data_IF_651657080260
#
_entry.id   IF_651657080260
#
_cell.length_a   1.000
_cell.length_b   1.000
_cell.length_c   1.000
_cell.angle_alpha   90.00
_cell.angle_beta   90.00
_cell.angle_gamma   90.00
#
_symmetry.space_group_name_H-M   'P 1'
#
loop_
_entity.id
_entity.type
_entity.pdbx_description
1 polymer ?
#
# COMPACT_ATOMS: atom_id res chain seq x y z
N UNK A 1 -13.44 -26.64 9.54
CA UNK A 1 -12.65 -26.45 8.83
C UNK A 1 -12.75 -27.48 7.20
N UNK A 2 -11.88 -27.57 6.77
CA UNK A 2 -11.93 -28.37 5.35
C UNK A 2 -11.01 -29.53 5.75
N UNK A 3 -11.68 -30.63 5.39
CA UNK A 3 -11.40 -32.13 5.69
C UNK A 3 -10.03 -31.99 5.35
N UNK A 4 -9.45 -31.60 3.83
CA UNK A 4 -8.16 -31.34 3.22
C UNK A 4 -7.97 -30.01 2.72
N UNK A 5 -6.48 -29.91 2.32
CA UNK A 5 -5.97 -29.06 1.85
C UNK A 5 -5.03 -29.39 0.53
N UNK A 6 -5.14 -28.62 -0.23
CA UNK A 6 -4.24 -29.01 -1.73
C UNK A 6 -3.22 -27.98 -2.14
N UNK A 7 -2.03 -28.37 -1.88
CA UNK A 7 -0.63 -27.11 -1.60
C UNK A 7 0.08 -27.58 -2.90
N UNK A 8 0.62 -26.51 -3.33
CA UNK A 8 1.59 -26.73 -4.13
C UNK A 8 2.95 -25.82 -3.53
N UNK A 9 3.83 -26.31 -3.68
CA UNK A 9 5.10 -26.08 -3.07
C UNK A 9 4.86 -24.98 -1.32
N UNK A 10 3.95 -25.08 -0.43
CA UNK A 10 3.20 -24.94 0.41
C UNK A 10 2.43 -23.37 -0.16
N UNK A 11 1.87 -23.43 -1.10
CA UNK A 11 1.15 -22.58 -1.58
C UNK A 11 -0.51 -23.62 -1.71
N UNK A 12 -1.30 -23.00 -1.09
CA UNK A 12 -2.76 -23.59 -1.08
C UNK A 12 -3.41 -23.04 -2.25
N UNK A 13 -3.76 -24.32 -3.15
CA UNK A 13 -4.13 -24.46 -4.83
C UNK A 13 -5.82 -24.70 -4.24
N UNK A 14 -6.53 -25.54 -3.28
CA UNK A 14 -7.37 -25.59 -3.18
C UNK A 14 -8.09 -26.50 -1.80
N UNK A 15 -9.22 -26.70 -1.44
CA UNK A 15 -9.70 -27.38 -0.17
C UNK A 15 -10.45 -28.60 -1.06
N UNK A 16 -11.08 -29.52 -0.58
CA UNK A 16 -11.60 -30.77 -0.44
C UNK A 16 -12.41 -30.82 1.13
N UNK A 17 -13.65 -31.28 0.72
CA UNK A 17 -14.48 -30.98 2.00
C UNK A 17 -15.11 -32.54 1.71
N UNK A 18 -14.76 -33.39 2.66
CA UNK A 18 -15.62 -34.93 2.27
C UNK A 18 -16.54 -34.89 3.11
N UNK A 19 -17.74 -35.67 2.66
CA UNK A 19 -19.04 -36.25 3.67
C UNK A 19 -19.46 -38.18 3.38
N UNK A 20 -19.76 -38.49 4.05
CA UNK A 20 -19.93 -40.19 4.31
C UNK A 20 -20.83 -40.14 3.31
N UNK A 21 -20.73 -41.34 2.26
CA UNK A 21 -20.46 -42.73 1.38
C UNK A 21 -21.97 -42.09 1.20
N UNK A 22 -23.04 -41.53 0.27
CA UNK A 22 -24.61 -41.51 -0.08
C UNK A 22 -25.44 -39.99 0.88
N UNK A 23 -24.52 -39.32 1.16
CA UNK A 23 -25.11 -38.07 2.02
C UNK A 23 -25.35 -37.34 0.22
N UNK A 24 -26.44 -36.57 0.97
CA UNK A 24 -26.91 -35.84 -0.09
C UNK A 24 -26.17 -34.38 -0.24
N UNK A 25 -25.66 -34.36 -1.29
CA UNK A 25 -24.33 -32.85 -1.85
C UNK A 25 -25.12 -32.20 -1.95
N UNK A 26 -26.62 -32.37 -2.52
CA UNK A 26 -27.00 -31.18 -2.40
C UNK A 26 -27.84 -30.06 -1.71
N UNK A 27 -28.29 -31.10 -0.73
CA UNK A 27 -28.61 -30.19 0.87
C UNK A 27 -27.40 -29.77 1.42
N UNK A 28 -25.92 -30.24 1.62
CA UNK A 28 -24.77 -29.95 1.99
C UNK A 28 -23.99 -28.91 0.97
N UNK A 29 -24.32 -28.75 0.25
CA UNK A 29 -23.85 -27.48 -0.44
C UNK A 29 -24.73 -26.48 0.05
N UNK A 30 -26.04 -26.38 -0.10
CA UNK A 30 -27.44 -24.90 0.50
C UNK A 30 -27.33 -25.24 2.51
N UNK A 31 -26.58 -25.67 2.81
CA UNK A 31 -26.28 -25.56 4.28
C UNK A 31 -25.67 -24.17 4.59
N UNK A 32 -25.95 -23.56 5.44
CA UNK A 32 -25.61 -22.11 5.71
C UNK A 32 -23.47 -21.61 6.71
N UNK A 33 -23.35 -23.16 6.75
CA UNK A 33 -21.82 -23.51 7.39
C UNK A 33 -21.24 -23.85 6.30
N UNK A 34 -21.40 -24.81 5.17
CA UNK A 34 -20.70 -24.61 3.82
C UNK A 34 -20.54 -22.80 3.13
N UNK A 35 -21.68 -22.65 2.85
CA UNK A 35 -21.70 -21.13 2.22
C UNK A 35 -21.03 -20.54 2.61
N UNK A 36 -20.80 -20.00 4.68
CA UNK A 36 -20.17 -19.46 5.24
C UNK A 36 -18.22 -19.73 4.51
N UNK A 37 -18.30 -21.27 4.51
CA UNK A 37 -16.69 -21.36 3.64
C UNK A 37 -16.60 -21.06 2.10
N UNK A 38 -17.60 -21.33 1.69
CA UNK A 38 -17.17 -20.86 0.42
C UNK A 38 -17.51 -19.69 0.17
N UNK A 39 -17.66 -18.47 0.78
CA UNK A 39 -17.32 -17.17 0.68
C UNK A 39 -15.62 -17.07 0.83
N UNK A 40 -15.02 -17.47 2.05
CA UNK A 40 -14.37 -17.32 2.01
C UNK A 40 -12.89 -18.50 1.39
N UNK A 41 -13.30 -19.60 0.76
CA UNK A 41 -12.61 -19.71 -0.20
C UNK A 41 -12.89 -19.77 -1.94
N UNK A 42 -11.66 -19.45 -2.62
CA UNK A 42 -11.82 -19.76 -3.84
C UNK A 42 -12.27 -20.34 -5.15
N UNK A 43 -11.53 -21.76 -4.33
CA UNK A 43 -11.21 -22.99 -5.30
C UNK A 43 -11.80 -24.42 -4.73
N UNK A 44 -13.00 -25.05 -4.32
CA UNK A 44 -13.30 -26.15 -3.84
C UNK A 44 -14.11 -27.60 -4.45
N UNK A 45 -13.52 -28.62 -3.92
CA UNK A 45 -14.15 -30.09 -4.03
C UNK A 45 -15.35 -30.00 -3.01
N UNK A 46 -16.46 -30.50 -3.29
CA UNK A 46 -17.55 -31.37 -2.50
C UNK A 46 -17.49 -32.43 -3.19
N UNK A 47 -17.45 -33.58 -1.90
CA UNK A 47 -17.48 -35.21 -2.30
C UNK A 47 -17.95 -35.99 -1.45
N UNK A 48 -18.61 -36.86 -1.78
CA UNK A 48 -18.75 -38.11 -0.85
C UNK A 48 -18.06 -39.40 -0.86
N UNK A 49 -17.15 -39.20 -1.51
CA UNK A 49 -16.32 -40.43 -1.98
C UNK A 49 -16.87 -40.85 -3.47
N UNK A 50 -17.43 -40.74 -3.70
CA UNK A 50 -18.67 -41.58 -5.14
C UNK A 50 -18.87 -40.38 -6.13
N UNK A 51 -19.19 -39.03 -5.72
CA UNK A 51 -19.32 -38.35 -6.45
C UNK A 51 -18.41 -36.94 -6.27
N UNK A 52 -17.55 -36.73 -7.40
CA UNK A 52 -16.66 -35.29 -6.99
C UNK A 52 -17.49 -33.71 -8.03
N UNK A 53 -17.53 -32.71 -6.97
CA UNK A 53 -18.39 -31.69 -7.56
C UNK A 53 -17.41 -30.44 -7.49
N UNK A 54 -16.57 -29.80 -8.51
CA UNK A 54 -15.98 -28.58 -8.25
C UNK A 54 -16.74 -27.65 -8.85
N UNK A 55 -16.37 -26.70 -7.45
CA UNK A 55 -17.26 -25.40 -7.45
C UNK A 55 -16.16 -24.15 -7.45
N UNK A 56 -16.74 -23.31 -7.80
CA UNK A 56 -15.60 -21.83 -7.82
C UNK A 56 -16.56 -21.01 -7.73
N UNK A 57 -16.11 -19.92 -6.75
CA UNK A 57 -16.82 -18.69 -5.94
C UNK A 57 -17.76 -17.72 -6.74
N UNK A 58 -17.83 -17.99 -8.15
CA UNK A 58 -18.35 -16.87 -8.61
C UNK A 58 -19.82 -17.31 -8.92
N UNK A 59 -19.86 -18.62 -9.20
CA UNK A 59 -21.48 -19.45 -9.50
C UNK A 59 -22.61 -20.26 -8.50
N UNK A 60 -21.78 -20.17 -7.20
CA UNK A 60 -22.30 -21.70 -6.07
C UNK A 60 -23.02 -22.83 -7.21
N UNK A 61 -23.06 -22.99 -8.21
CA UNK A 61 -23.12 -24.30 -9.01
C UNK A 61 -21.95 -24.61 -9.35
N UNK A 62 -21.61 -26.00 -9.15
CA UNK A 62 -20.49 -27.21 -9.65
C UNK A 62 -20.32 -26.78 -11.05
N UNK A 63 -18.93 -26.37 -11.05
CA UNK A 63 -18.25 -25.97 -12.80
C UNK A 63 -18.65 -27.52 -13.50
N UNK A 64 -18.07 -28.35 -12.68
CA UNK A 64 -17.92 -29.71 -12.97
C UNK A 64 -18.17 -30.62 -12.06
N UNK A 65 -18.85 -31.94 -12.08
CA UNK A 65 -19.52 -32.74 -11.14
C UNK A 65 -19.00 -34.18 -12.31
N UNK A 66 -18.59 -35.02 -11.65
CA UNK A 66 -18.07 -36.64 -11.91
C UNK A 66 -18.32 -37.51 -10.87
N UNK A 67 -19.48 -38.46 -11.19
CA UNK A 67 -19.52 -39.63 -10.22
C UNK A 67 -18.76 -40.64 -10.78
N UNK A 68 -18.46 -41.33 -9.96
CA UNK A 68 -17.10 -42.94 -10.18
C UNK A 68 -18.14 -44.27 -10.22
N UNK A 69 -19.40 -44.63 -9.53
CA UNK A 69 -19.98 -45.67 -9.39
C UNK A 69 -20.99 -45.02 -9.29
N UNK A 70 -22.46 -46.22 -9.19
CA UNK A 70 -23.99 -45.86 -8.77
C UNK A 70 -23.88 -47.04 -7.77
N UNK A 71 -24.48 -46.57 -6.32
CA UNK A 71 -24.94 -47.37 -5.88
C UNK A 71 -26.55 -47.94 -5.84
N UNK A 72 -26.47 -49.73 -6.06
CA UNK A 72 -27.87 -50.40 -6.20
C UNK A 72 -28.39 -50.44 -4.61
N UNK A 73 -29.55 -50.94 -4.69
CA UNK A 73 -30.66 -51.05 -3.45
C UNK A 73 -30.04 -51.83 -2.58
N UNK A 74 -29.17 -52.66 -2.87
CA UNK A 74 -28.22 -53.84 -2.09
C UNK A 74 -26.84 -53.20 -1.78
N UNK A 75 -26.59 -52.32 -1.97
CA UNK A 75 -25.42 -51.17 -1.65
C UNK A 75 -23.99 -51.70 -2.74
N UNK A 76 -24.11 -52.32 -3.52
CA UNK A 76 -23.13 -52.93 -4.50
C UNK A 76 -23.06 -51.25 -5.42
N UNK A 77 -21.76 -51.25 -5.53
CA UNK A 77 -21.26 -50.66 -5.96
C UNK A 77 -20.70 -50.90 -7.55
N UNK A 78 -21.26 -50.30 -8.74
CA UNK A 78 -21.17 -50.17 -10.11
C UNK A 78 -19.97 -48.86 -10.68
N UNK A 79 -18.90 -49.70 -11.21
CA UNK A 79 -18.37 -48.40 -11.84
C UNK A 79 -19.16 -47.83 -13.00
N UNK A 80 -18.69 -46.40 -13.34
CA UNK A 80 -19.10 -45.69 -14.55
C UNK A 80 -18.16 -45.54 -15.30
N UNK A 81 -18.05 -46.10 -16.65
CA UNK A 81 -17.21 -46.05 -17.75
C UNK A 81 -16.73 -44.92 -17.68
N UNK A 82 -15.88 -44.67 -18.31
CA UNK A 82 -14.54 -43.51 -18.21
C UNK A 82 -15.11 -42.47 -17.14
N UNK A 83 -15.57 -42.68 -15.83
CA UNK A 83 -15.22 -42.30 -14.63
C UNK A 83 -14.09 -41.73 -14.17
N UNK A 84 -13.13 -42.11 -14.67
CA UNK A 84 -11.75 -42.15 -13.69
C UNK A 84 -10.92 -41.08 -14.45
N UNK A 85 -11.38 -41.09 -16.15
CA UNK A 85 -10.93 -40.07 -17.04
C UNK A 85 -11.40 -38.56 -16.94
N UNK A 86 -12.37 -38.85 -16.46
CA UNK A 86 -12.87 -37.54 -16.19
C UNK A 86 -12.45 -36.77 -14.68
N UNK A 87 -12.23 -37.90 -13.64
CA UNK A 87 -11.90 -37.32 -12.47
C UNK A 87 -10.65 -37.03 -12.80
N UNK A 88 -9.48 -37.73 -13.32
CA UNK A 88 -8.41 -37.35 -13.24
C UNK A 88 -8.68 -35.53 -14.15
N UNK A 89 -9.69 -35.15 -15.27
CA UNK A 89 -9.95 -33.75 -15.87
C UNK A 89 -10.12 -32.86 -15.00
N UNK A 90 -10.66 -33.57 -14.03
CA UNK A 90 -11.36 -32.52 -13.01
C UNK A 90 -10.54 -32.21 -12.15
N UNK A 91 -9.70 -33.06 -11.14
CA UNK A 91 -8.33 -32.80 -10.38
C UNK A 91 -7.22 -32.06 -11.23
N UNK A 92 -7.08 -32.38 -12.53
CA UNK A 92 -6.30 -31.43 -13.55
C UNK A 92 -6.75 -29.91 -13.28
N UNK A 93 -8.03 -29.70 -14.01
CA UNK A 93 -8.81 -28.48 -14.24
C UNK A 93 -8.41 -27.59 -12.73
N UNK A 94 -8.69 -28.31 -11.35
CA UNK A 94 -9.15 -27.83 -10.27
C UNK A 94 -7.87 -27.39 -9.38
N UNK A 95 -6.31 -28.37 -10.18
CA UNK A 95 -5.56 -27.46 -9.36
C UNK A 95 -4.74 -26.65 -10.50
N UNK A 96 -5.13 -26.65 -12.05
CA UNK A 96 -4.53 -25.67 -13.20
C UNK A 96 -5.90 -24.54 -13.01
N UNK A 97 -6.90 -24.36 -12.08
CA UNK A 97 -7.26 -23.23 -11.87
C UNK A 97 -7.20 -22.40 -10.59
N UNK A 98 -5.55 -22.52 -10.51
CA UNK A 98 -4.32 -21.63 -10.59
C UNK A 98 -4.48 -20.46 -10.78
N UNK A 99 -5.82 -19.56 -10.75
CA UNK A 99 -5.95 -18.01 -10.82
C UNK A 99 -7.43 -17.85 -10.80
N UNK A 100 -8.27 -17.68 -9.82
CA UNK A 100 -8.78 -16.34 -9.33
C UNK A 100 -7.48 -15.65 -8.86
N UNK A 101 -6.78 -15.35 -10.11
CA UNK A 101 -6.06 -13.96 -9.56
C UNK A 101 -7.19 -12.78 -8.98
N UNK A 102 -6.67 -12.07 -7.86
CA UNK A 102 -7.42 -10.88 -7.31
C UNK A 102 -7.42 -10.13 -8.65
N UNK A 103 -7.84 -10.35 -9.82
CA UNK A 103 -8.34 -8.78 -10.55
C UNK A 103 -8.59 -7.67 -10.09
N UNK A 104 -9.55 -7.63 -9.17
CA UNK A 104 -10.02 -6.52 -9.25
C UNK A 104 -9.14 -5.76 -7.56
N UNK A 105 -9.10 -4.28 -8.50
CA UNK A 105 -8.42 -3.41 -7.58
C UNK A 105 -9.01 -3.26 -6.20
N UNK A 106 -10.69 -3.52 -5.72
CA UNK A 106 -11.62 -3.48 -4.70
C UNK A 106 -11.42 -4.73 -4.56
N UNK A 107 -11.45 -5.78 -4.70
CA UNK A 107 -11.28 -6.95 -4.01
C UNK A 107 -10.09 -6.93 -3.02
N UNK A 108 -9.00 -6.54 -3.66
CA UNK A 108 -7.43 -6.77 -2.78
C UNK A 108 -7.68 -5.86 -1.80
N UNK A 109 -8.17 -4.76 -2.13
CA UNK A 109 -8.07 -3.52 -1.01
C UNK A 109 -8.79 -4.12 0.07
N UNK A 110 -10.17 -5.05 -0.11
CA UNK A 110 -11.13 -5.45 0.64
C UNK A 110 -10.18 -6.24 1.78
N UNK A 111 -9.49 -7.42 1.53
CA UNK A 111 -8.67 -8.50 1.29
C UNK A 111 -7.94 -7.74 2.63
N UNK A 112 -7.10 -6.88 1.69
CA UNK A 112 -5.86 -6.21 2.93
C UNK A 112 -5.83 -5.38 4.41
N UNK A 113 -7.53 -4.44 3.58
CA UNK A 113 -8.03 -4.10 5.12
C UNK A 113 -8.38 -5.01 5.67
N UNK A 114 -8.80 -6.09 5.47
CA UNK A 114 -9.47 -7.29 6.93
C UNK A 114 -8.22 -7.71 7.43
N UNK A 115 -7.11 -7.79 6.33
CA UNK A 115 -6.06 -8.45 7.57
C UNK A 115 -5.15 -7.15 8.48
N UNK A 116 -5.21 -6.34 8.12
CA UNK A 116 -4.87 -4.85 8.70
C UNK A 116 -5.48 -5.07 10.07
N UNK A 117 -6.89 -5.11 10.03
CA UNK A 117 -7.50 -4.87 11.28
C UNK A 117 -7.36 -6.05 12.17
N UNK A 118 -7.03 -7.07 11.79
CA UNK A 118 -6.42 -7.99 12.60
C UNK A 118 -4.62 -8.05 13.03
N UNK A 119 -4.01 -6.96 12.07
CA UNK A 119 -2.72 -6.79 12.73
C UNK A 119 -2.66 -5.87 13.81
N UNK A 120 -3.73 -4.48 13.68
CA UNK A 120 -3.79 -4.04 14.58
C UNK A 120 -4.37 -4.55 15.73
N UNK A 121 -5.22 -4.98 15.84
CA UNK A 121 -5.92 -5.90 16.76
C UNK A 121 -4.59 -6.64 17.92
N UNK A 122 -3.89 -7.16 16.30
CA UNK A 122 -2.77 -8.42 17.26
C UNK A 122 -1.04 -7.52 17.82
N UNK A 123 -1.13 -5.72 17.28
CA UNK A 123 -0.28 -5.29 17.90
C UNK A 123 -0.67 -4.56 18.97
N UNK A 124 -2.28 -4.09 19.36
CA UNK A 124 -2.89 -3.59 20.43
C UNK A 124 -2.68 -4.59 21.52
N UNK A 125 -2.95 -5.82 21.43
CA UNK A 125 -3.52 -6.95 22.08
C UNK A 125 -1.34 -7.25 22.85
N UNK A 126 -0.56 -7.01 21.66
CA UNK A 126 0.83 -7.17 21.94
C UNK A 126 1.12 -6.07 23.07
N UNK A 127 0.69 -4.62 22.51
CA UNK A 127 1.11 -3.10 23.54
C UNK A 127 0.94 -3.57 25.21
N UNK A 128 -0.89 -4.26 25.37
CA UNK A 128 -1.48 -4.35 26.37
C UNK A 128 -0.74 -5.58 27.68
N UNK A 129 0.07 -6.27 26.83
CA UNK A 129 0.58 -7.53 27.33
C UNK A 129 1.82 -7.25 27.43
N UNK A 130 2.23 -6.31 26.85
CA UNK A 130 3.91 -6.43 27.11
C UNK A 130 4.30 -5.66 28.78
N UNK A 131 4.89 -5.69 29.02
CA UNK A 131 5.55 -4.66 30.66
C UNK A 131 5.65 -2.99 29.71
N UNK A 132 6.09 -1.98 30.34
CA UNK A 132 5.85 -1.01 30.59
C UNK A 132 6.94 -0.33 29.79
N UNK A 133 8.11 -1.07 30.14
CA UNK A 133 9.58 -0.99 29.12
C UNK A 133 9.72 -2.37 27.75
N UNK A 134 8.48 -2.65 27.66
CA UNK A 134 8.42 -3.14 26.20
C UNK A 134 8.78 -2.47 25.06
N UNK A 135 8.82 -3.23 23.65
CA UNK A 135 9.66 -2.61 22.67
C UNK A 135 8.51 -1.64 21.96
N UNK A 136 7.12 -2.42 22.50
CA UNK A 136 5.89 -1.39 21.51
C UNK A 136 5.81 -0.10 22.36
N UNK A 137 6.02 -0.12 23.68
CA UNK A 137 5.86 1.02 23.93
C UNK A 137 6.79 1.83 23.87
N UNK A 138 8.10 1.90 23.76
CA UNK A 138 9.36 2.38 23.02
C UNK A 138 9.06 3.19 21.77
N UNK A 139 8.53 1.96 21.22
CA UNK A 139 8.44 2.61 19.93
C UNK A 139 7.53 3.68 20.08
N UNK A 140 5.91 3.52 20.58
CA UNK A 140 4.85 4.83 20.61
C UNK A 140 5.19 5.93 21.27
N UNK A 141 6.28 5.96 22.01
CA UNK A 141 6.78 6.83 22.82
C UNK A 141 7.85 7.53 21.72
N UNK A 142 8.87 6.85 21.13
CA UNK A 142 9.70 7.71 20.16
C UNK A 142 8.62 8.22 19.10
N UNK A 143 7.31 7.41 18.34
CA UNK A 143 6.36 7.96 17.51
C UNK A 143 5.57 9.74 18.25
N UNK A 144 5.43 9.70 19.91
CA UNK A 144 4.49 10.84 20.17
C UNK A 144 6.12 11.91 20.30
N UNK A 145 7.28 11.85 20.32
CA UNK A 145 8.20 12.79 20.69
C UNK A 145 8.77 13.21 19.07
N UNK A 146 8.94 12.06 18.11
CA UNK A 146 8.88 12.80 16.51
C UNK A 146 7.95 13.34 15.94
N UNK A 147 6.79 12.68 16.20
CA UNK A 147 5.49 12.82 14.81
C UNK A 147 4.49 13.81 15.69
N UNK A 148 3.86 12.91 16.65
CA UNK A 148 2.20 13.35 17.20
C UNK A 148 2.19 12.99 18.55
N UNK A 149 2.80 14.16 19.50
CA UNK A 149 2.37 14.04 21.15
C UNK A 149 1.58 13.46 21.88
N UNK A 150 0.54 13.33 21.32
CA UNK A 150 -0.74 12.99 21.40
C UNK A 150 -1.38 11.99 21.17
N UNK A 151 -0.78 11.36 20.12
CA UNK A 151 -0.81 9.53 19.31
C UNK A 151 -1.33 8.39 20.86
N UNK A 152 -2.43 7.76 20.60
CA UNK A 152 -2.73 6.74 21.30
C UNK A 152 -2.58 5.54 21.00
N UNK A 153 -2.48 4.69 21.71
CA UNK A 153 -1.88 2.97 21.39
C UNK A 153 -2.33 2.65 20.32
N UNK A 154 -4.01 2.38 20.02
CA UNK A 154 -5.10 2.38 19.11
C UNK A 154 -4.89 2.95 17.71
N UNK A 155 -4.45 4.27 18.27
CA UNK A 155 -3.94 5.27 16.86
C UNK A 155 -2.23 4.75 16.62
N UNK A 156 -1.67 4.53 17.62
CA UNK A 156 -0.25 3.69 16.74
C UNK A 156 -0.54 2.07 16.06
N UNK A 157 -0.76 1.61 17.11
CA UNK A 157 -1.46 0.06 16.17
C UNK A 157 -2.19 0.00 14.73
N UNK A 158 -2.70 1.13 14.66
CA UNK A 158 -3.77 1.33 13.06
C UNK A 158 -2.57 2.37 12.48
N UNK A 159 -1.71 2.53 12.95
CA UNK A 159 -0.78 3.59 12.03
C UNK A 159 -0.06 2.64 11.62
N UNK A 160 0.71 1.44 12.78
CA UNK A 160 1.61 0.02 11.82
C UNK A 160 0.93 -0.34 11.11
N UNK A 161 -0.08 -1.04 11.46
CA UNK A 161 -0.82 -2.20 10.70
C UNK A 161 -1.35 -1.92 9.19
N UNK A 162 -1.77 -0.08 8.98
CA UNK A 162 -1.38 0.22 7.69
C UNK A 162 -0.48 0.33 6.83
N UNK A 163 0.71 0.78 7.47
CA UNK A 163 2.23 1.04 6.56
C UNK A 163 2.24 -0.26 6.07
N UNK A 164 2.41 -1.32 7.32
CA UNK A 164 2.96 -2.99 6.97
C UNK A 164 2.33 -2.98 5.80
N UNK A 165 0.76 -3.05 5.78
CA UNK A 165 -0.02 -3.52 4.76
C UNK A 165 0.30 -2.68 3.19
N UNK A 166 0.47 -1.44 3.06
CA UNK A 166 0.50 -0.74 1.86
C UNK A 166 2.41 -0.80 1.54
N UNK A 167 3.35 -1.02 2.83
CA UNK A 167 4.63 -1.02 2.33
C UNK A 167 4.60 -2.57 1.68
N UNK A 168 4.04 -3.36 2.37
CA UNK A 168 4.07 -5.32 0.93
C UNK A 168 3.51 -5.10 -0.14
N UNK A 169 2.31 -4.03 0.00
CA UNK A 169 2.09 -3.98 -1.09
C UNK A 169 2.81 -2.85 -2.73
N UNK A 170 3.55 -2.48 -1.44
CA UNK A 170 4.62 -1.19 -3.11
C UNK A 170 5.41 -1.77 -2.92
N UNK A 171 6.10 -2.73 -2.37
CA UNK A 171 7.28 -3.70 -2.03
C UNK A 171 6.47 -4.78 -2.99
N UNK A 172 5.96 -5.23 -3.56
CA UNK A 172 4.53 -6.36 -4.50
C UNK A 172 4.80 -5.95 -5.66
N UNK A 173 4.06 -4.30 -5.71
CA UNK A 173 4.21 -3.55 -7.05
C UNK A 173 5.43 -3.46 -8.13
N UNK A 174 6.77 -3.32 -6.55
CA UNK A 174 8.09 -3.14 -7.32
C UNK A 174 8.68 -4.39 -7.66
N UNK A 175 8.35 -5.56 -7.67
CA UNK A 175 8.81 -6.69 -7.57
C UNK A 175 8.89 -7.38 -9.08
N UNK A 176 8.26 -6.29 -9.80
CA UNK A 176 7.56 -7.13 -11.27
C UNK A 176 7.86 -8.44 -11.47
N UNK A 177 7.28 -9.57 -10.70
CA UNK A 177 6.85 -10.68 -11.06
C UNK A 177 8.26 -11.69 -10.84
N UNK A 178 9.19 -10.81 -10.03
CA UNK A 178 10.24 -11.81 -8.81
C UNK A 178 9.45 -11.94 -8.14
N UNK A 179 9.89 -13.56 -7.64
CA UNK A 179 9.97 -14.41 -6.00
C UNK A 179 9.29 -13.46 -4.88
N UNK A 180 8.04 -13.41 -4.30
CA UNK A 180 8.02 -12.12 -3.13
C UNK A 180 7.37 -13.18 -2.24
N UNK A 181 8.16 -13.20 -0.90
CA UNK A 181 7.91 -13.12 0.32
C UNK A 181 8.30 -12.52 1.30
N UNK A 182 7.42 -12.77 2.36
CA UNK A 182 8.20 -11.72 3.78
C UNK A 182 9.55 -11.36 3.58
N UNK A 183 10.49 -12.26 3.44
CA UNK A 183 11.87 -12.18 3.57
C UNK A 183 12.37 -11.49 2.20
N UNK A 184 11.39 -11.99 1.21
CA UNK A 184 12.14 -11.10 -0.28
C UNK A 184 11.59 -9.56 -0.20
N UNK A 185 11.10 -9.69 0.25
CA UNK A 185 10.04 -8.13 -0.06
C UNK A 185 10.68 -6.87 0.59
N UNK A 186 11.68 -6.93 1.42
CA UNK A 186 12.99 -5.60 1.61
C UNK A 186 13.63 -5.50 0.63
N UNK A 187 14.28 -6.75 -0.55
CA UNK A 187 14.57 -5.61 -1.41
C UNK A 187 13.99 -5.26 -2.55
N UNK A 188 12.44 -5.72 -2.45
CA UNK A 188 11.64 -4.93 -3.36
C UNK A 188 11.25 -3.38 -2.67
N UNK A 189 11.55 -2.99 -1.36
CA UNK A 189 11.32 -1.82 -1.09
C UNK A 189 11.93 -0.71 -1.83
N UNK A 190 11.82 0.58 -2.57
CA UNK A 190 12.74 1.36 -2.95
C UNK A 190 13.83 1.74 -2.09
N UNK A 191 14.93 1.32 -2.90
CA UNK A 191 16.26 2.46 -1.69
C UNK A 191 15.76 3.47 -1.79
N UNK A 192 15.14 4.36 -2.33
CA UNK A 192 14.48 5.87 -2.05
C UNK A 192 14.31 6.29 -1.19
N UNK A 193 13.62 5.04 -0.60
CA UNK A 193 12.67 5.52 0.90
C UNK A 193 13.47 4.87 1.62
N UNK A 194 14.71 5.56 2.87
CA UNK A 194 15.38 4.75 4.00
C UNK A 194 14.42 4.14 4.86
N UNK A 195 13.68 5.38 5.02
CA UNK A 195 12.83 5.12 6.59
C UNK A 195 11.89 3.83 6.42
N UNK A 196 10.69 3.69 4.90
CA UNK A 196 10.32 2.28 5.04
C UNK A 196 10.99 1.23 4.94
N UNK A 197 12.41 0.82 4.53
CA UNK A 197 12.88 -0.05 4.57
C UNK A 197 13.50 -0.35 5.63
N UNK A 198 13.96 0.41 6.75
CA UNK A 198 13.88 0.37 8.37
C UNK A 198 13.05 0.14 8.88
N UNK A 199 11.56 0.71 8.68
CA UNK A 199 10.41 0.23 9.28
C UNK A 199 10.03 -1.58 8.97
N UNK A 200 10.14 -1.72 7.70
CA UNK A 200 10.18 -2.96 6.82
C UNK A 200 11.15 -4.34 7.95
N UNK A 201 12.07 -3.84 7.86
CA UNK A 201 13.71 -4.48 8.60
C UNK A 201 12.93 -5.10 10.15
N UNK A 202 12.39 -3.34 10.66
CA UNK A 202 11.96 -4.14 12.16
C UNK A 202 10.55 -4.60 12.06
N UNK A 203 9.27 -4.76 11.01
CA UNK A 203 8.09 -4.85 11.71
C UNK A 203 8.33 -6.40 10.10
N UNK A 204 9.07 -6.56 9.55
CA UNK A 204 8.89 -7.69 8.82
C UNK A 204 10.28 -9.19 9.37
N UNK A 205 10.75 -8.41 10.35
CA UNK A 205 12.13 -9.22 10.25
C UNK A 205 11.52 -10.34 11.30
N UNK A 206 12.88 -10.63 12.19
CA UNK A 206 13.02 -11.98 12.37
C UNK A 206 12.13 -12.11 13.97
N UNK A 207 12.28 -10.96 14.83
CA UNK A 207 11.95 -10.27 16.05
C UNK A 207 10.69 -10.33 16.38
N UNK A 208 9.72 -10.47 15.77
CA UNK A 208 7.90 -10.83 16.02
C UNK A 208 7.53 -11.37 16.26
N UNK A 209 6.51 -11.27 17.07
CA UNK A 209 5.37 -12.29 17.61
C UNK A 209 4.85 -12.85 16.47
N UNK A 210 4.94 -14.30 17.03
CA UNK A 210 4.06 -14.94 15.98
C UNK A 210 3.19 -15.38 15.25
N UNK A 211 1.86 -14.34 15.65
CA UNK A 211 1.01 -13.96 15.96
C UNK A 211 0.92 -12.74 14.51
N UNK A 212 1.78 -12.02 14.52
CA UNK A 212 2.14 -11.28 13.59
C UNK A 212 2.84 -11.70 12.43
N UNK A 213 3.94 -12.66 12.37
CA UNK A 213 4.29 -13.14 11.29
C UNK A 213 3.16 -13.76 10.47
N UNK A 214 2.27 -14.27 11.29
CA UNK A 214 1.41 -15.08 10.41
C UNK A 214 0.29 -14.20 9.91
N UNK A 215 0.13 -12.99 10.41
CA UNK A 215 -0.61 -12.12 9.48
C UNK A 215 0.00 -11.51 8.02
N UNK A 216 1.38 -11.47 8.23
CA UNK A 216 2.29 -11.02 7.33
C UNK A 216 2.02 -12.25 6.03
N UNK A 217 2.31 -13.05 6.56
CA UNK A 217 2.63 -14.10 5.30
C UNK A 217 0.88 -14.57 4.75
N UNK A 218 0.07 -14.32 5.51
CA UNK A 218 -1.04 -14.41 4.87
C UNK A 218 -1.51 -13.01 3.52
N UNK A 219 -0.94 -11.72 4.31
CA UNK A 219 -1.32 -10.76 3.30
C UNK A 219 0.03 -11.03 2.50
N UNK A 220 1.30 -11.81 2.26
CA UNK A 220 1.78 -11.66 1.14
C UNK A 220 1.35 -13.15 0.02
N UNK A 221 0.94 -14.12 0.86
CA UNK A 221 0.09 -14.69 0.20
C UNK A 221 -0.65 -14.24 -0.09
N UNK A 222 -2.14 -12.88 -0.41
CA UNK A 222 -2.77 -12.89 -1.11
C UNK A 222 -2.58 -12.04 -2.50
N UNK A 223 -1.17 -10.81 -1.75
CA UNK A 223 -0.34 -10.10 -3.02
C UNK A 223 -0.39 -10.66 -3.68
N UNK A 224 0.42 -12.64 -3.63
CA UNK A 224 0.90 -13.31 -4.88
C UNK A 224 0.05 -13.87 -5.79
N UNK A 225 -1.33 -13.99 -4.86
CA UNK A 225 -2.37 -14.27 -5.65
C UNK A 225 -3.24 -12.94 -6.30
N UNK A 226 -2.63 -11.87 -6.47
CA UNK A 226 -3.27 -10.47 -7.06
C UNK A 226 -2.71 -10.46 -8.36
N UNK A 227 -3.52 -9.97 -9.24
CA UNK A 227 -2.70 -9.82 -10.67
C UNK A 227 -2.01 -8.28 -10.92
N UNK A 228 -1.30 -8.19 -9.64
CA UNK A 228 -0.32 -6.77 -9.84
C UNK A 228 -0.18 -5.78 -11.04
N UNK A 229 -0.19 -6.91 -12.33
CA UNK A 229 0.06 -6.15 -13.79
C UNK A 229 -1.26 -5.63 -13.98
N UNK A 230 -2.64 -6.65 -13.95
CA UNK A 230 -3.93 -6.03 -14.32
C UNK A 230 -4.31 -4.75 -13.21
N UNK A 231 -3.71 -4.75 -11.95
CA UNK A 231 -4.10 -3.44 -10.58
C UNK A 231 -3.52 -2.58 -11.45
N UNK A 232 -1.77 -2.97 -11.52
CA UNK A 232 -1.17 -1.42 -12.06
C UNK A 232 -1.41 -1.40 -13.41
N UNK A 233 -2.30 -1.89 -14.73
CA UNK A 233 -2.27 -1.80 -15.86
C UNK A 233 -3.29 -0.40 -16.37
N UNK A 234 -3.89 0.27 -15.13
CA UNK A 234 -4.19 1.48 -15.53
C UNK A 234 -3.91 2.48 -14.12
N UNK A 235 -2.62 2.10 -13.24
CA UNK A 235 -1.30 2.73 -12.52
C UNK A 235 -0.85 3.74 -13.86
N UNK A 236 -0.57 4.95 -13.61
CA UNK A 236 -0.41 5.85 -14.56
C UNK A 236 -1.25 6.67 -15.59
N UNK A 237 -2.03 5.81 -16.01
CA UNK A 237 -2.79 6.37 -17.18
C UNK A 237 -3.78 7.20 -16.70
N UNK A 238 -3.93 8.72 -17.39
CA UNK A 238 -4.19 9.04 -17.40
C UNK A 238 -5.97 9.24 -17.41
N UNK A 239 -7.16 8.68 -16.87
CA UNK A 239 -8.37 8.29 -17.13
C UNK A 239 -8.78 9.98 -16.45
N UNK A 240 -9.74 10.13 -17.36
CA UNK A 240 -10.71 11.29 -17.36
C UNK A 240 -11.26 11.35 -15.90
N UNK A 241 -11.31 10.65 -15.12
CA UNK A 241 -12.34 10.32 -13.83
C UNK A 241 -11.19 10.00 -12.24
N UNK A 242 -10.08 9.43 -12.36
CA UNK A 242 -9.68 9.01 -11.13
C UNK A 242 -8.35 8.62 -11.63
N UNK A 243 -7.08 8.79 -10.28
CA UNK A 243 -5.55 8.39 -10.25
C UNK A 243 -5.99 7.09 -9.74
N UNK A 244 -5.10 5.78 -10.31
CA UNK A 244 -5.94 4.35 -9.98
C UNK A 244 -5.03 3.74 -8.41
N UNK A 245 -3.76 4.78 -8.22
CA UNK A 245 -3.10 4.26 -7.25
C UNK A 245 -3.88 4.97 -5.89
N UNK A 246 -4.38 6.10 -6.05
CA UNK A 246 -4.93 6.46 -5.25
C UNK A 246 -6.53 6.40 -4.96
N UNK A 247 -7.33 5.92 -5.86
CA UNK A 247 -8.50 5.32 -5.86
C UNK A 247 -8.67 4.00 -5.11
N UNK A 248 -7.32 3.41 -5.40
CA UNK A 248 -7.25 1.61 -4.44
C UNK A 248 -6.85 2.23 -3.29
N UNK A 249 -6.15 3.21 -2.43
CA UNK A 249 -5.51 3.26 -1.23
C UNK A 249 -7.26 4.03 -0.40
N UNK A 250 -7.97 4.93 -1.45
CA UNK A 250 -9.62 5.24 -1.12
C UNK A 250 -10.27 4.24 -0.61
N UNK A 251 -10.43 3.26 -1.56
CA UNK A 251 -11.01 2.08 -1.54
C UNK A 251 -10.64 0.77 -0.25
N UNK A 252 -9.29 0.64 -0.30
CA UNK A 252 -9.09 0.16 1.21
C UNK A 252 -9.29 1.33 2.58
N UNK A 253 -9.30 2.31 2.40
CA UNK A 253 -9.52 2.92 3.33
C UNK A 253 -11.16 3.12 3.96
N UNK A 254 -12.27 2.92 2.86
CA UNK A 254 -13.21 2.67 2.87
C UNK A 254 -13.42 1.44 3.99
N UNK A 255 -12.81 0.03 3.05
CA UNK A 255 -13.18 -0.72 4.07
C UNK A 255 -12.34 -1.31 5.24
N UNK A 256 -11.06 -0.69 5.47
CA UNK A 256 -10.66 -0.67 6.81
C UNK A 256 -11.16 0.47 7.86
N UNK A 257 -11.27 1.43 7.70
CA UNK A 257 -11.92 2.41 8.26
C UNK A 257 -12.34 3.85 8.05
N UNK A 258 -13.73 3.88 7.76
CA UNK A 258 -14.73 4.49 6.59
C UNK A 258 -14.63 5.94 8.08
N UNK A 259 -14.07 6.17 8.74
CA UNK A 259 -14.14 7.25 9.74
C UNK A 259 -13.22 8.33 9.65
N UNK A 260 -11.87 6.65 9.15
CA UNK A 260 -10.43 8.11 9.15
C UNK A 260 -10.28 8.56 8.19
N UNK A 261 -11.27 8.61 6.81
CA UNK A 261 -11.28 9.37 5.96
C UNK A 261 -12.05 10.34 6.37
N UNK A 262 -12.84 11.01 7.23
CA UNK A 262 -13.03 11.75 7.32
C UNK A 262 -12.34 12.67 8.88
N UNK A 263 -11.70 11.76 9.63
CA UNK A 263 -11.10 12.66 10.56
C UNK A 263 -9.75 13.11 10.01
N UNK A 264 -9.26 12.39 9.30
CA UNK A 264 -7.69 12.59 8.84
C UNK A 264 -7.44 13.09 7.29
N UNK A 265 -8.41 13.70 7.41
CA UNK A 265 -9.23 14.98 6.21
C UNK A 265 -7.96 14.31 4.82
N UNK A 266 -7.99 13.14 4.15
CA UNK A 266 -7.63 12.57 3.40
C UNK A 266 -8.88 12.74 2.06
N UNK A 267 -8.32 14.24 1.80
CA UNK A 267 -8.84 14.65 0.43
C UNK A 267 -8.53 14.26 -0.83
N UNK A 268 -8.99 13.41 -1.63
CA UNK A 268 -8.56 13.50 -3.11
C UNK A 268 -8.83 15.20 -3.70
N UNK A 269 -7.86 15.59 -4.36
CA UNK A 269 -7.60 16.59 -4.92
C UNK A 269 -8.03 16.62 -6.47
N UNK A 270 -9.35 16.48 -7.45
CA UNK A 270 -9.47 16.73 -8.41
C UNK A 270 -8.37 16.97 -9.48
N UNK A 271 -7.81 16.19 -10.81
CA UNK A 271 -6.93 16.15 -11.07
C UNK A 271 -6.59 17.40 -11.71
N UNK A 272 -7.96 18.54 -12.53
CA UNK A 272 -8.39 19.48 -13.13
C UNK A 272 -7.97 20.62 -12.37
N UNK A 273 -8.04 20.51 -10.94
CA UNK A 273 -8.05 21.46 -10.18
C UNK A 273 -6.66 21.43 -9.54
N UNK A 274 -5.64 20.64 -9.51
CA UNK A 274 -4.06 20.36 -9.57
C UNK A 274 -3.18 20.80 -10.78
N UNK A 275 -4.10 20.34 -11.75
CA UNK A 275 -3.29 20.79 -12.99
C UNK A 275 -3.61 22.02 -13.34
N UNK A 276 -4.51 23.06 -12.87
CA UNK A 276 -4.74 24.41 -13.13
C UNK A 276 -3.45 25.07 -12.66
N UNK A 277 -3.88 24.68 -10.95
CA UNK A 277 -2.69 25.39 -9.95
C UNK A 277 -1.39 25.10 -10.85
N UNK A 278 -1.22 23.97 -10.59
CA UNK A 278 0.56 23.35 -11.57
C UNK A 278 1.02 24.39 -12.52
N UNK A 279 0.17 24.72 -13.58
CA UNK A 279 0.16 25.11 -14.66
C UNK A 279 0.36 27.00 -14.41
N UNK A 280 -0.44 27.57 -13.67
CA UNK A 280 -0.66 28.69 -12.93
C UNK A 280 0.33 29.02 -12.50
N UNK A 281 1.59 28.15 -11.36
CA UNK A 281 2.42 28.68 -10.54
C UNK A 281 3.58 29.22 -11.70
N UNK A 282 3.51 27.49 -12.92
CA UNK A 282 4.50 27.74 -13.74
C UNK A 282 4.54 29.22 -14.86
N UNK A 283 3.19 29.46 -15.09
CA UNK A 283 3.31 31.05 -15.91
C UNK A 283 3.22 31.94 -14.95
N UNK A 284 3.20 32.17 -13.25
CA UNK A 284 3.56 33.22 -12.67
C UNK A 284 5.10 33.24 -12.53
N UNK A 285 5.57 31.82 -12.53
CA UNK A 285 7.59 32.42 -12.52
C UNK A 285 8.16 32.59 -13.77
N UNK A 286 7.38 32.81 -15.02
CA UNK A 286 7.70 33.25 -16.36
C UNK A 286 7.33 34.60 -16.42
N UNK A 287 6.12 34.97 -15.77
CA UNK A 287 5.74 35.93 -15.97
C UNK A 287 6.01 37.24 -14.76
N UNK A 288 5.56 36.62 -13.80
CA UNK A 288 6.28 37.64 -12.38
C UNK A 288 7.49 37.64 -11.92
N UNK A 289 8.17 36.77 -12.02
CA UNK A 289 9.27 36.25 -11.36
C UNK A 289 10.73 36.24 -12.86
N UNK A 290 10.31 36.27 -13.86
CA UNK A 290 11.20 36.36 -14.53
C UNK A 290 12.01 35.02 -15.30
N UNK A 291 11.54 34.04 -14.72
CA UNK A 291 12.36 32.63 -14.58
C UNK A 291 11.76 32.28 -16.50
N UNK A 292 12.61 32.15 -16.97
CA UNK A 292 12.13 31.81 -18.72
C UNK A 292 11.73 30.58 -18.72
N UNK A 293 12.31 29.68 -17.77
CA UNK A 293 12.25 28.10 -17.67
C UNK A 293 10.94 28.06 -17.02
N UNK A 294 9.90 28.53 -15.89
CA UNK A 294 9.17 28.64 -15.18
C UNK A 294 9.84 27.42 -14.08
N UNK A 295 8.92 26.42 -14.31
CA UNK A 295 9.59 25.25 -13.27
C UNK A 295 10.56 24.16 -13.37
N UNK A 296 10.43 24.33 -14.86
CA UNK A 296 11.81 23.80 -15.31
C UNK A 296 13.51 24.67 -14.96
N UNK A 297 13.23 25.71 -14.44
CA UNK A 297 14.47 26.31 -14.09
C UNK A 297 15.42 25.48 -13.49
N UNK A 298 16.98 25.85 -13.41
CA UNK A 298 17.86 24.99 -12.82
C UNK A 298 18.92 26.36 -12.20
N UNK A 299 18.43 26.92 -12.81
CA UNK A 299 19.47 28.03 -12.48
C UNK A 299 19.68 27.82 -10.74
N UNK A 300 20.85 28.57 -10.03
CA UNK A 300 21.44 28.32 -8.67
C UNK A 300 21.44 29.69 -8.11
N UNK A 301 21.24 30.07 -6.59
CA UNK A 301 21.85 31.15 -6.23
C UNK A 301 23.37 30.90 -5.24
N UNK A 302 23.62 32.11 -4.89
CA UNK A 302 25.31 32.30 -4.73
C UNK A 302 25.49 30.50 -3.89
N UNK A 303 24.83 30.06 -2.89
CA UNK A 303 25.22 29.17 -1.98
C UNK A 303 25.29 27.73 -3.29
N UNK A 304 25.05 27.66 -4.06
CA UNK A 304 24.51 26.62 -5.10
C UNK A 304 23.54 25.87 -5.34
N UNK A 305 22.58 26.29 -4.11
CA UNK A 305 21.05 25.77 -4.02
C UNK A 305 20.30 25.88 -5.43
N UNK A 306 19.30 25.12 -5.92
CA UNK A 306 18.72 25.04 -7.28
C UNK A 306 17.43 26.84 -6.60
N UNK A 307 17.35 27.49 -7.09
CA UNK A 307 16.54 28.87 -7.17
C UNK A 307 15.09 28.59 -6.57
N UNK A 308 14.65 27.30 -7.56
CA UNK A 308 12.86 27.20 -7.84
C UNK A 308 13.27 25.78 -6.73
N UNK A 309 12.86 26.20 -5.25
CA UNK A 309 12.66 24.79 -5.05
C UNK A 309 11.14 24.85 -4.32
N UNK A 310 10.67 23.77 -4.31
CA UNK A 310 9.08 23.48 -4.60
C UNK A 310 9.03 22.50 -3.23
N UNK A 311 8.04 23.23 -2.27
CA UNK A 311 7.53 22.15 -1.60
C UNK A 311 5.74 21.82 -1.43
N UNK A 312 4.71 20.60 -1.44
CA UNK A 312 4.06 20.47 -1.10
C UNK A 312 3.89 19.92 0.19
N UNK A 313 3.31 21.09 1.48
CA UNK A 313 3.29 20.95 2.73
C UNK A 313 2.54 19.92 3.46
N UNK A 314 1.52 19.44 2.73
CA UNK A 314 0.64 18.40 3.08
C UNK A 314 0.52 17.94 1.90
N UNK A 315 1.33 16.88 1.85
CA UNK A 315 1.52 16.05 0.74
C UNK A 315 0.55 14.83 0.02
N UNK A 316 -0.22 14.55 1.05
CA UNK A 316 -0.77 13.03 1.03
C UNK A 316 -0.27 12.12 0.12
N UNK A 317 -1.30 11.61 -0.67
CA UNK A 317 -0.97 10.36 -1.33
C UNK A 317 0.06 10.79 -2.74
N UNK A 318 0.88 12.45 -2.78
CA UNK A 318 1.89 13.32 -3.44
C UNK A 318 0.97 13.58 -5.13
N UNK A 319 -0.37 13.92 -5.01
CA UNK A 319 -1.02 14.54 -6.33
C UNK A 319 -0.46 15.70 -6.73
N UNK A 320 -0.13 16.74 -5.87
CA UNK A 320 0.75 17.84 -6.57
C UNK A 320 2.11 17.59 -7.10
N UNK A 321 3.11 16.83 -6.13
CA UNK A 321 4.48 16.59 -6.76
C UNK A 321 4.03 15.56 -8.29
N UNK A 322 3.25 14.75 -8.29
CA UNK A 322 3.08 14.16 -9.25
C UNK A 322 2.83 15.15 -10.50
N UNK A 323 1.37 15.65 -10.45
CA UNK A 323 1.36 16.96 -11.50
C UNK A 323 3.13 17.95 -11.47
N UNK A 324 3.74 18.53 -10.53
CA UNK A 324 4.76 18.93 -10.86
C UNK A 324 5.59 18.51 -11.55
N UNK A 325 5.83 17.21 -11.69
CA UNK A 325 6.98 16.00 -12.18
C UNK A 325 6.43 15.92 -13.75
N UNK A 326 5.10 15.65 -13.72
CA UNK A 326 4.44 15.53 -14.78
C UNK A 326 4.62 16.95 -15.85
N UNK A 327 4.37 18.17 -15.45
CA UNK A 327 4.73 19.13 -16.65
C UNK A 327 6.17 19.67 -16.37
N UNK A 328 7.15 19.25 -15.59
CA UNK A 328 8.47 19.42 -15.93
C UNK A 328 8.64 18.59 -16.78
N UNK A 329 8.38 17.29 -16.99
CA UNK A 329 8.62 16.19 -18.10
C UNK A 329 8.02 16.38 -19.29
N UNK A 330 6.73 17.03 -19.38
CA UNK A 330 6.39 17.76 -20.47
C UNK A 330 7.40 18.89 -21.33
N UNK A 331 7.65 19.60 -20.20
CA UNK A 331 8.60 20.69 -20.85
C UNK A 331 10.11 20.26 -21.42
N UNK A 332 10.84 19.27 -20.38
CA UNK A 332 12.20 18.99 -20.41
C UNK A 332 12.54 18.05 -21.91
N UNK A 333 10.86 16.81 -21.97
CA UNK A 333 11.11 15.69 -23.39
C UNK A 333 11.08 16.54 -24.35
N UNK A 334 10.18 17.17 -24.24
CA UNK A 334 10.26 18.32 -25.95
C UNK A 334 11.84 19.56 -25.74
N UNK A 335 12.35 19.69 -24.93
CA UNK A 335 13.58 20.44 -25.48
C UNK A 335 14.66 19.52 -25.73
N UNK A 336 14.85 18.37 -25.09
CA UNK A 336 16.10 17.37 -25.23
C UNK A 336 16.19 16.07 -24.77
N UNK A 337 15.64 15.42 -25.93
CA UNK A 337 15.64 14.40 -26.12
C UNK A 337 16.70 13.21 -25.04
N UNK A 338 16.47 12.17 -24.77
CA UNK A 338 17.26 11.76 -23.72
C UNK A 338 18.27 12.49 -22.28
N UNK A 339 17.86 13.82 -22.19
CA UNK A 339 18.14 14.39 -20.99
C UNK A 339 17.59 14.10 -19.72
N UNK A 340 16.35 13.46 -19.70
CA UNK A 340 15.22 13.50 -18.94
C UNK A 340 16.03 12.88 -17.25
N UNK A 341 16.91 11.94 -17.55
CA UNK A 341 17.40 10.94 -16.21
C UNK A 341 18.62 12.03 -15.48
N UNK A 342 19.28 13.05 -16.31
CA UNK A 342 20.25 13.43 -15.56
C UNK A 342 19.60 14.96 -15.03
N UNK A 343 18.86 15.29 -16.02
CA UNK A 343 18.30 16.26 -15.21
C UNK A 343 17.26 15.89 -13.79
N UNK A 344 16.92 14.25 -13.96
CA UNK A 344 16.32 14.35 -12.39
C UNK A 344 17.02 13.91 -11.39
N UNK A 345 18.41 13.06 -11.77
CA UNK A 345 18.90 13.08 -10.44
C UNK A 345 19.86 14.71 -10.25
N UNK A 346 19.94 15.27 -10.64
CA UNK A 346 21.00 16.82 -10.46
C UNK A 346 20.13 18.09 -10.62
N UNK A 347 18.47 18.17 -10.89
CA UNK A 347 18.12 19.17 -10.86
C UNK A 347 16.51 19.00 -10.24
N UNK A 348 15.85 17.61 -10.28
CA UNK A 348 14.15 17.32 -10.06
C UNK A 348 14.81 16.67 -8.42
N UNK A 349 15.30 15.81 -7.89
CA UNK A 349 14.88 15.01 -7.10
C UNK A 349 15.62 16.23 -5.92
N UNK A 350 16.63 17.49 -6.30
CA UNK A 350 17.35 17.49 -4.76
C UNK A 350 16.41 18.93 -4.47
N UNK A 351 14.84 19.63 -5.41
CA UNK A 351 14.57 20.82 -5.18
C UNK A 351 12.97 20.45 -4.99
N UNK A 352 12.23 19.07 -5.33
CA UNK A 352 10.77 18.68 -5.30
C UNK A 352 10.76 18.23 -4.09
N UNK A 353 10.34 19.00 -2.72
CA UNK A 353 10.10 17.98 -1.49
C UNK A 353 8.37 17.72 -0.92
N UNK A 354 8.04 17.03 -0.20
CA UNK A 354 6.78 16.67 0.30
C UNK A 354 6.81 16.41 1.95
N UNK A 355 5.79 17.24 2.75
CA UNK A 355 5.57 16.33 3.82
C UNK A 355 4.54 15.71 3.80
N UNK A 356 4.24 15.03 4.95
CA UNK A 356 3.04 14.18 5.10
C UNK A 356 2.95 13.42 6.54
N UNK A 357 2.19 13.77 7.56
CA UNK A 357 2.16 12.92 8.74
C UNK A 357 1.53 11.97 8.84
N UNK A 358 0.59 11.47 8.18
CA UNK A 358 0.27 9.93 7.55
C UNK A 358 1.51 9.19 6.86
N UNK A 359 2.32 8.20 7.77
CA UNK A 359 2.49 7.24 7.01
C UNK A 359 2.01 6.08 6.24
N UNK A 360 0.81 5.91 6.20
CA UNK A 360 0.50 5.09 5.26
C UNK A 360 0.64 6.09 3.76
N UNK A 361 -0.48 7.15 3.61
CA UNK A 361 -0.22 7.88 3.03
C UNK A 361 1.59 8.61 2.29
N UNK A 362 2.41 8.83 3.09
CA UNK A 362 3.41 8.60 3.01
C UNK A 362 3.86 7.93 1.99
N UNK A 363 3.81 6.30 2.29
CA UNK A 363 4.06 5.22 1.87
C UNK A 363 3.58 5.54 0.03
N UNK A 364 2.52 5.65 -0.06
CA UNK A 364 1.75 5.80 -1.74
C UNK A 364 2.18 6.82 -2.34
N UNK A 365 2.82 7.90 -1.21
CA UNK A 365 3.07 8.80 -2.17
C UNK A 365 4.58 8.47 -3.34
N UNK A 366 5.83 7.64 -1.99
CA UNK A 366 6.67 7.50 -2.63
C UNK A 366 6.47 6.31 -3.49
N UNK A 367 5.92 5.29 -3.71
CA UNK A 367 4.81 4.30 -4.58
C UNK A 367 4.87 5.03 -5.89
N UNK A 368 4.04 6.33 -5.26
CA UNK A 368 3.20 6.81 -6.82
C UNK A 368 4.47 7.45 -7.85
N UNK A 369 5.12 8.50 -7.10
CA UNK A 369 6.05 9.35 -7.52
C UNK A 369 7.21 8.26 -7.97
N UNK A 370 7.92 7.40 -7.11
CA UNK A 370 8.63 6.23 -7.86
C UNK A 370 8.43 5.75 -9.09
N UNK A 371 7.08 4.92 -9.09
CA UNK A 371 6.42 4.54 -10.62
C UNK A 371 6.08 5.47 -11.83
N UNK A 372 6.14 6.83 -11.41
CA UNK A 372 5.86 7.92 -12.44
C UNK A 372 7.32 8.01 -13.19
N UNK A 373 8.43 8.11 -11.89
CA UNK A 373 9.93 8.95 -12.44
C UNK A 373 10.53 7.21 -13.71
N UNK A 374 9.99 5.67 -13.41
CA UNK A 374 10.19 4.86 -13.52
C UNK A 374 9.40 4.38 -15.52
N UNK A 375 8.02 4.90 -14.97
CA UNK A 375 7.34 5.16 -16.72
C UNK A 375 8.41 6.52 -17.58
N UNK A 376 9.07 7.46 -17.13
CA UNK A 376 9.23 8.25 -17.20
C UNK A 376 10.93 8.05 -17.82
N UNK A 377 11.15 6.63 -17.71
CA UNK A 377 12.52 6.16 -17.93
C UNK A 377 13.77 6.45 -17.48
N UNK A 378 13.13 7.00 -15.68
CA UNK A 378 14.50 7.19 -14.63
C UNK A 378 14.72 5.85 -14.18
N UNK A 379 15.76 5.28 -13.64
CA UNK A 379 16.30 4.32 -12.99
C UNK A 379 16.96 5.31 -11.48
N UNK A 380 16.61 4.94 -10.53
CA UNK A 380 17.18 5.31 -9.47
C UNK A 380 18.48 4.81 -9.12
N UNK A 381 19.65 5.46 -8.82
CA UNK A 381 20.77 4.86 -8.54
C UNK A 381 20.71 4.75 -7.14
N UNK A 382 21.67 3.95 -6.72
CA UNK A 382 21.78 3.53 -4.39
C UNK A 382 21.39 4.04 -3.77
N UNK A 383 21.84 5.67 -4.01
CA UNK A 383 21.85 6.61 -3.04
C UNK A 383 20.68 8.18 -3.45
N UNK A 384 20.17 7.94 -4.28
CA UNK A 384 19.43 9.02 -4.47
C UNK A 384 17.98 8.76 -3.87
N UNK A 385 17.26 9.76 -3.50
CA UNK A 385 16.19 9.72 -2.69
C UNK A 385 15.01 11.00 -3.27
N UNK A 386 13.48 10.49 -3.21
CA UNK A 386 12.40 10.95 -3.08
C UNK A 386 13.00 11.94 -1.84
N UNK A 387 12.40 13.30 -2.06
CA UNK A 387 12.49 14.09 -0.85
C UNK A 387 10.86 14.67 -0.43
N UNK A 388 10.03 13.39 -0.38
CA UNK A 388 9.10 13.11 0.45
C UNK A 388 9.30 13.20 2.11
N UNK A 389 8.95 13.77 2.69
CA UNK A 389 9.56 13.46 4.16
C UNK A 389 7.91 13.25 5.41
N UNK A 390 8.09 12.04 6.23
CA UNK A 390 7.45 11.66 7.19
C UNK A 390 7.23 12.84 8.81
N UNK A 391 6.67 13.94 8.62
CA UNK A 391 6.96 15.49 9.76
C UNK A 391 5.23 16.02 9.97
N UNK A 392 5.12 16.12 10.79
CA UNK A 392 4.28 17.26 11.08
C UNK A 392 4.82 18.81 10.27
N UNK A 393 4.31 19.36 9.42
CA UNK A 393 4.77 20.98 8.60
C UNK A 393 4.79 21.61 9.85
N UNK A 394 3.86 21.55 10.72
CA UNK A 394 3.09 22.78 11.77
C UNK A 394 3.94 22.65 13.22
N UNK A 395 4.81 21.68 13.13
CA UNK A 395 5.72 21.46 14.57
C UNK A 395 6.89 21.96 13.94
N UNK A 396 7.75 22.70 15.10
CA UNK A 396 8.82 23.85 15.17
C UNK A 396 10.22 22.55 14.71
N UNK A 397 10.68 23.17 13.65
CA UNK A 397 11.87 22.54 13.75
C UNK A 397 13.18 23.03 14.78
N UNK A 398 13.17 21.49 15.74
CA UNK A 398 14.23 20.76 16.01
C UNK A 398 15.18 20.22 16.35
N UNK A 399 16.32 19.84 17.10
CA UNK A 399 17.17 18.80 16.91
C UNK A 399 16.97 18.28 17.76
N UNK A 400 16.40 16.53 17.29
CA UNK A 400 15.84 15.49 17.89
C UNK A 400 17.23 14.77 18.74
N UNK A 401 17.43 14.00 19.53
CA UNK A 401 18.21 13.05 20.33
C UNK A 401 17.80 12.27 20.77
N UNK A 402 16.95 11.31 19.79
CA UNK A 402 16.02 10.01 20.34
C UNK A 402 17.51 8.74 20.55
N UNK A 403 17.21 7.95 21.37
CA UNK A 403 17.54 6.98 22.00
C UNK A 403 17.79 5.97 20.07
N UNK A 404 18.95 5.18 20.43
CA UNK A 404 19.50 4.37 19.25
C UNK A 404 18.49 3.24 18.24
N UNK A 405 17.41 3.05 18.76
CA UNK A 405 16.37 1.96 18.07
C UNK A 405 15.44 3.27 17.48
N UNK A 406 15.28 4.58 17.96
CA UNK A 406 14.41 5.70 17.02
C UNK A 406 15.40 6.34 15.87
N UNK A 407 16.26 5.99 15.92
CA UNK A 407 17.19 6.86 15.07
C UNK A 407 17.12 7.05 13.72
N UNK A 408 15.94 6.26 12.97
CA UNK A 408 15.73 5.98 11.08
C UNK A 408 14.37 6.98 11.50
N UNK A 409 13.59 7.30 11.92
CA UNK A 409 12.65 8.66 12.44
C UNK A 409 13.18 9.64 12.89
N UNK A 410 13.98 9.97 13.55
CA UNK A 410 14.82 11.44 14.21
C UNK A 410 15.63 11.46 12.77
N UNK A 411 16.29 11.42 12.16
CA UNK A 411 16.46 10.81 10.99
C UNK A 411 16.09 11.66 9.90
N UNK A 412 14.79 10.81 9.48
CA UNK A 412 13.35 11.29 8.99
C UNK A 412 12.82 12.66 9.50
N UNK A 413 12.71 13.03 10.16
CA UNK A 413 13.05 14.24 11.32
C UNK A 413 13.79 15.30 10.67
N UNK A 414 14.81 14.88 11.24
CA UNK A 414 16.10 15.84 10.81
C UNK A 414 16.10 16.32 9.50
N UNK A 415 15.84 15.16 8.59
CA UNK A 415 15.85 15.88 7.33
C UNK A 415 14.76 16.67 6.70
N UNK A 416 13.75 16.89 7.65
CA UNK A 416 12.54 17.78 7.08
C UNK A 416 12.77 18.71 8.20
N UNK A 417 13.72 19.12 9.01
CA UNK A 417 13.66 20.24 9.66
C UNK A 417 15.10 21.18 8.81
N UNK A 418 15.91 20.61 8.29
CA UNK A 418 16.67 20.96 7.37
C UNK A 418 15.95 21.76 6.01
N UNK A 419 14.92 21.14 5.59
CA UNK A 419 14.54 21.61 4.73
C UNK A 419 13.16 23.02 5.04
N UNK A 420 12.52 22.66 6.34
CA UNK A 420 11.64 23.76 6.95
C UNK A 420 12.55 25.01 7.39
N UNK A 421 14.03 24.52 7.80
CA UNK A 421 14.63 25.80 8.17
C UNK A 421 15.69 26.70 7.00
N UNK A 422 16.47 25.88 6.20
CA UNK A 422 17.78 26.10 5.31
C UNK A 422 17.32 25.78 4.23
N UNK A 423 16.30 25.65 3.44
CA UNK A 423 15.70 25.84 2.37
C UNK A 423 15.30 26.73 1.58
N UNK A 424 15.47 27.46 1.03
CA UNK A 424 14.87 29.13 0.26
C UNK A 424 13.72 28.38 -0.49
N UNK A 425 12.50 27.52 -0.10
CA UNK A 425 11.43 27.27 -0.68
C UNK A 425 10.72 28.53 -1.27
N UNK A 426 10.93 28.36 -2.50
CA UNK A 426 10.46 29.45 -3.73
C UNK A 426 8.41 29.32 -3.58
N UNK A 427 8.45 28.23 -4.03
CA UNK A 427 6.95 27.66 -4.90
C UNK A 427 6.68 26.42 -3.15
N UNK A 428 5.65 27.18 -2.61
CA UNK A 428 4.68 26.45 -2.10
C UNK A 428 3.03 26.35 -2.96
N UNK A 429 3.15 24.86 -2.94
CA UNK A 429 1.38 24.10 -3.40
C UNK A 429 0.80 22.99 -2.78
N UNK A 430 -0.38 22.87 -2.55
CA UNK A 430 -0.94 21.38 -1.88
C UNK A 430 -2.14 21.70 -1.80
N UNK A 431 -2.88 20.60 -1.29
CA UNK A 431 -4.66 20.94 -0.59
C UNK A 431 -4.02 21.05 0.94
N UNK A 432 -3.97 21.85 1.88
CA UNK A 432 -3.87 21.80 3.00
C UNK A 432 -5.47 21.23 3.44
N UNK A 433 -4.98 20.45 4.64
CA UNK A 433 -6.23 20.16 5.81
C UNK A 433 -7.13 21.15 5.83
N UNK A 434 -8.39 21.02 5.67
CA UNK A 434 -9.60 21.70 6.33
C UNK A 434 -10.31 21.75 7.62
N UNK A 435 -9.37 22.58 8.96
CA UNK A 435 -10.12 22.41 10.11
C UNK A 435 -10.73 23.50 10.84
N UNK A 436 -11.78 23.59 11.32
CA UNK A 436 -12.60 25.16 11.89
C UNK A 436 -11.90 25.10 13.31
N UNK A 437 -11.40 24.84 13.81
CA UNK A 437 -10.03 24.50 14.98
C UNK A 437 -9.10 23.53 14.69
N UNK A 438 -8.00 23.86 14.88
CA UNK A 438 -6.23 23.38 14.56
C UNK A 438 -6.54 22.58 15.42
N UNK A 439 -6.35 21.00 15.00
CA UNK A 439 -6.35 19.92 15.97
C UNK A 439 -4.33 20.11 16.72
N UNK A 440 -3.36 20.94 15.79
CA UNK A 440 -2.27 21.20 16.32
C UNK A 440 -2.34 22.53 17.39
N UNK A 441 -2.26 22.17 18.67
CA UNK A 441 -2.28 23.57 19.99
C UNK A 441 -1.45 23.85 20.24
N UNK A 442 -0.29 22.90 19.80
CA UNK A 442 1.00 23.94 20.42
C UNK A 442 1.13 25.20 20.98
N UNK A 443 1.97 25.33 22.02
CA UNK A 443 1.76 26.42 22.69
C UNK A 443 2.47 28.13 22.14
N UNK A 444 3.07 27.74 20.87
CA UNK A 444 3.85 28.34 20.33
C UNK A 444 2.72 28.76 18.75
N UNK A 445 1.60 27.93 18.60
CA UNK A 445 0.53 27.91 17.16
C UNK A 445 -0.18 29.32 18.17
N UNK A 446 -0.61 28.85 19.43
CA UNK A 446 -1.37 29.40 20.68
C UNK A 446 -1.06 31.12 20.70
N UNK A 447 0.66 31.11 20.59
CA UNK A 447 0.85 32.75 20.89
C UNK A 447 1.00 33.50 18.97
N UNK A 448 1.44 32.59 18.17
CA UNK A 448 0.88 33.27 16.93
C UNK A 448 -0.62 33.62 16.44
N UNK A 449 -1.34 32.47 16.84
CA UNK A 449 -2.92 32.80 16.52
C UNK A 449 -3.51 34.48 17.09
N UNK A 450 -2.83 34.21 18.32
CA UNK A 450 -3.46 35.63 19.74
C UNK A 450 -2.99 37.11 19.04
N UNK A 451 -1.44 36.75 18.42
CA UNK A 451 -1.20 38.02 17.67
C UNK A 451 -0.61 39.12 18.93
N UNK A 452 0.68 39.42 18.34
CA UNK A 452 1.51 40.61 18.64
C UNK A 452 0.66 42.02 18.70
#
# INVERSE_FOLDING_TARGET
SPDFEVANDNVPVGYIEAKDIGANLDKVQESEQLQRYFRSLDNVILTDYLEFRWILNEEYHAKMTVRLAKVDSKGCLTPIPDALSHLKRLLKNFIEAQSITLRSPEELAEKIAYIAEQMKDSILQGYKNEDKNGKLHGQLDSFRSVLIDTLTAEEFADMVAQTVCYGLFAAKCSSCGQPFSRLTAIYFVPKTNPFLRQLFSQLAGVDLDAGLVWLVEQLVKVLNHADIAAILADFGKRTRQEDPVVHFYETFLKHYNPQVREIRGVYYTPEPVVSYIVRSVDLLLKDKFKLKKGLTDYSKIDDGTHRVQILDPATGTGTFLYAVIANIYQEVSKRTAGAWSAYVSEHLLPRVHGFELLMAAYTVAHMKLGLQLQEYGYNFKSDERLRVFLTNTLDKAHDMHEPAFAKWLSDEANAANAIKKDTPVMVILGNPPYSGHSANTGEWIRELLRGT
#
